data_IF_320629692497
#
_entry.id   IF_320629692497
#
_cell.length_a   1.000
_cell.length_b   1.000
_cell.length_c   1.000
_cell.angle_alpha   90.00
_cell.angle_beta   90.00
_cell.angle_gamma   90.00
#
_symmetry.space_group_name_H-M   'P 1'
#
loop_
_entity.id
_entity.type
_entity.pdbx_description
1 polymer ?
#
# COMPACT_ATOMS: atom_id res chain seq x y z
N UNK A 1 -2.30 3.93 -41.07
CA UNK A 1 -1.33 2.92 -39.89
C UNK A 1 -1.14 3.74 -38.84
N UNK A 2 -0.18 4.87 -38.93
CA UNK A 2 0.19 5.57 -37.79
C UNK A 2 -1.21 5.79 -36.76
N UNK A 3 -2.04 6.53 -37.07
CA UNK A 3 -3.45 6.83 -36.10
C UNK A 3 -3.87 5.53 -35.76
N UNK A 4 -3.54 4.59 -36.23
CA UNK A 4 -3.95 3.04 -35.34
C UNK A 4 -3.44 3.16 -34.28
N UNK A 5 -2.36 3.20 -34.51
CA UNK A 5 -1.45 2.73 -33.65
C UNK A 5 -1.32 3.81 -32.30
N UNK A 6 -1.30 4.73 -32.70
CA UNK A 6 -1.06 6.00 -31.85
C UNK A 6 -2.32 5.92 -30.63
N UNK A 7 -4.16 5.71 -31.16
CA UNK A 7 -4.78 5.34 -30.62
C UNK A 7 -4.66 4.39 -29.22
N UNK A 8 -4.74 3.07 -30.02
CA UNK A 8 -4.36 1.70 -29.34
C UNK A 8 -2.74 1.83 -28.16
N UNK A 9 -2.13 3.08 -28.09
CA UNK A 9 -0.68 3.36 -27.54
C UNK A 9 -1.37 4.47 -26.34
N UNK A 10 -2.66 5.32 -26.55
CA UNK A 10 -2.90 6.23 -25.76
C UNK A 10 -3.88 5.42 -24.67
N UNK A 11 -4.89 4.20 -25.47
CA UNK A 11 -5.66 3.19 -25.00
C UNK A 11 -5.10 2.31 -23.64
N UNK A 12 -3.25 1.80 -23.90
CA UNK A 12 -3.35 1.26 -22.83
C UNK A 12 -2.24 2.33 -22.14
N UNK A 13 -1.29 3.17 -22.22
CA UNK A 13 -0.91 4.44 -21.88
C UNK A 13 -1.20 4.79 -20.54
N UNK A 14 -3.16 5.20 -20.79
CA UNK A 14 -3.44 6.32 -19.90
C UNK A 14 -4.24 5.66 -18.96
N UNK A 15 -4.53 4.55 -19.34
CA UNK A 15 -4.60 3.35 -17.84
C UNK A 15 -3.89 3.16 -16.88
N UNK A 16 -2.96 2.56 -17.64
CA UNK A 16 -1.56 2.52 -17.00
C UNK A 16 -0.94 3.31 -16.06
N UNK A 17 -0.90 4.40 -17.10
CA UNK A 17 -0.16 5.84 -16.09
C UNK A 17 -1.14 6.06 -14.40
N UNK A 18 -2.71 5.80 -15.27
CA UNK A 18 -3.66 6.29 -14.13
C UNK A 18 -2.99 5.49 -12.78
N UNK A 19 -3.37 4.23 -12.96
CA UNK A 19 -2.70 2.99 -12.25
C UNK A 19 -1.80 3.31 -11.25
N UNK A 20 -0.98 3.29 -11.70
CA UNK A 20 0.55 3.64 -10.99
C UNK A 20 0.47 4.98 -10.75
N UNK A 21 -0.22 6.11 -10.64
CA UNK A 21 -0.37 7.53 -10.17
C UNK A 21 -1.56 7.13 -8.77
N UNK A 22 -2.58 6.06 -8.84
CA UNK A 22 -3.22 5.52 -7.86
C UNK A 22 -2.08 4.90 -6.41
N UNK A 23 -1.49 3.79 -7.50
CA UNK A 23 -0.82 3.16 -6.63
C UNK A 23 0.35 4.07 -5.86
N UNK A 24 1.29 5.00 -6.38
CA UNK A 24 1.98 5.48 -6.01
C UNK A 24 1.18 6.53 -4.60
N UNK A 25 0.04 7.43 -4.72
CA UNK A 25 -0.62 8.05 -4.51
C UNK A 25 -1.33 7.35 -2.99
N UNK A 26 -1.14 5.88 -3.15
CA UNK A 26 -1.64 5.24 -1.67
C UNK A 26 -0.61 4.53 -0.74
N UNK A 27 0.67 4.38 -1.17
CA UNK A 27 2.03 3.56 -1.57
C UNK A 27 2.36 5.26 -0.55
N UNK A 28 2.38 6.36 -0.85
CA UNK A 28 3.04 7.87 -0.37
C UNK A 28 2.35 8.42 0.91
N UNK A 29 1.28 7.77 1.05
CA UNK A 29 0.74 8.06 2.25
C UNK A 29 1.09 7.23 3.12
N UNK A 30 1.39 6.52 3.17
CA UNK A 30 2.28 5.18 3.89
C UNK A 30 3.63 5.53 4.59
N UNK A 31 4.32 5.87 3.89
CA UNK A 31 5.62 5.82 4.10
C UNK A 31 5.92 7.56 4.82
N UNK A 32 4.80 8.47 4.31
CA UNK A 32 5.31 9.86 5.15
C UNK A 32 4.77 9.84 6.83
N UNK A 33 4.57 8.74 7.27
CA UNK A 33 4.21 8.75 8.66
C UNK A 33 5.74 8.57 9.75
N UNK A 34 6.54 8.43 9.21
CA UNK A 34 7.85 8.42 10.00
C UNK A 34 8.65 9.48 9.97
N UNK A 35 8.56 10.52 10.13
CA UNK A 35 9.44 11.74 9.88
C UNK A 35 8.40 12.33 10.88
N UNK A 36 8.83 12.28 12.58
CA UNK A 36 8.80 13.18 13.63
C UNK A 36 9.05 14.81 13.11
N UNK A 37 8.08 15.44 13.10
CA UNK A 37 8.77 17.24 13.17
C UNK A 37 7.82 17.47 14.15
N UNK A 38 8.56 17.78 15.38
CA UNK A 38 8.47 18.00 16.42
C UNK A 38 7.01 19.31 16.59
N UNK A 39 5.96 19.47 16.76
CA UNK A 39 5.03 20.60 16.61
C UNK A 39 4.23 20.07 18.12
N UNK A 40 4.99 21.36 19.11
CA UNK A 40 3.99 21.29 20.16
C UNK A 40 2.35 21.77 20.13
N UNK A 41 2.05 21.29 21.10
CA UNK A 41 0.35 21.10 20.65
C UNK A 41 -0.96 21.18 19.75
N UNK A 42 -0.62 19.79 19.34
CA UNK A 42 -1.96 18.95 18.53
C UNK A 42 -2.22 18.09 19.67
N UNK A 43 -3.28 17.56 19.56
CA UNK A 43 -4.22 16.35 20.64
C UNK A 43 -3.63 15.34 19.43
N UNK A 44 -2.53 14.36 20.27
CA UNK A 44 -2.07 12.93 19.12
C UNK A 44 -3.53 12.50 19.15
N UNK A 45 -3.58 12.09 17.82
CA UNK A 45 -4.66 10.82 17.79
C UNK A 45 -4.07 9.47 18.56
N UNK A 46 -4.97 8.80 19.64
CA UNK A 46 -4.41 7.89 20.04
C UNK A 46 -3.72 6.68 19.25
N UNK A 47 -2.37 6.16 19.87
CA UNK A 47 -1.10 5.76 19.15
C UNK A 47 -1.85 4.33 18.95
N UNK A 48 -2.00 3.76 17.31
CA UNK A 48 -2.60 3.14 16.51
C UNK A 48 -2.26 1.58 17.68
N UNK A 49 -3.36 0.47 17.79
CA UNK A 49 -2.33 -0.31 18.76
C UNK A 49 -1.03 -1.21 18.53
N UNK A 50 -0.50 -1.57 19.19
CA UNK A 50 0.57 -1.97 18.93
C UNK A 50 0.35 -3.04 17.83
N UNK A 51 0.47 -3.31 16.99
CA UNK A 51 0.74 -4.37 16.26
C UNK A 51 1.39 -5.34 16.52
N UNK A 52 0.66 -6.53 16.93
CA UNK A 52 2.02 -7.53 16.72
C UNK A 52 2.75 -8.09 15.97
N UNK A 53 4.50 -8.14 16.33
CA UNK A 53 5.42 -8.23 15.77
C UNK A 53 4.96 -8.96 14.62
N UNK A 54 4.63 -9.81 14.96
CA UNK A 54 3.87 -11.15 13.82
C UNK A 54 3.05 -11.01 12.35
N UNK A 55 2.38 -10.11 13.16
CA UNK A 55 1.13 -9.45 11.92
C UNK A 55 1.79 -8.56 10.92
N UNK A 56 2.77 -7.84 11.64
CA UNK A 56 3.99 -6.81 10.83
C UNK A 56 4.92 -7.76 10.23
N UNK A 57 5.66 -8.69 10.82
CA UNK A 57 6.01 -9.55 9.62
C UNK A 57 5.39 -10.43 8.13
N UNK A 58 3.99 -10.35 8.31
CA UNK A 58 3.00 -11.38 7.85
C UNK A 58 2.74 -10.14 6.60
N UNK A 59 2.50 -8.81 6.84
CA UNK A 59 2.38 -7.63 5.97
C UNK A 59 3.61 -7.69 4.94
N UNK A 60 4.66 -7.75 5.83
CA UNK A 60 6.23 -7.87 4.71
C UNK A 60 6.03 -8.85 3.45
N UNK A 61 5.70 -10.11 4.21
CA UNK A 61 6.21 -11.41 3.22
C UNK A 61 4.95 -11.34 2.19
N UNK A 62 3.49 -11.07 2.72
CA UNK A 62 2.27 -10.85 1.80
C UNK A 62 3.25 -9.37 0.26
N UNK A 63 3.39 -8.15 0.83
CA UNK A 63 4.17 -7.07 0.41
C UNK A 63 5.28 -7.74 -0.68
N UNK A 64 6.36 -8.81 -0.32
CA UNK A 64 7.54 -9.04 -1.26
C UNK A 64 6.41 -10.35 -1.80
N UNK A 65 5.15 -10.68 -2.09
CA UNK A 65 4.54 -11.98 -2.98
C UNK A 65 5.28 -13.48 -2.40
N UNK A 66 5.36 -13.17 -1.06
CA UNK A 66 5.62 -14.65 -0.32
C UNK A 66 5.27 -15.44 0.04
N UNK A 67 3.89 -15.02 -0.02
CA UNK A 67 2.74 -15.69 0.68
C UNK A 67 1.49 -15.27 -0.50
N UNK A 68 0.46 -15.63 -0.80
CA UNK A 68 -0.78 -15.56 -1.21
C UNK A 68 -1.79 -14.62 -0.45
N UNK A 69 -2.62 -14.00 -1.21
CA UNK A 69 -3.78 -13.64 -0.42
C UNK A 69 -4.46 -14.49 0.72
N UNK A 70 -4.62 -15.53 0.47
CA UNK A 70 -5.87 -16.83 1.22
C UNK A 70 -4.71 -16.94 2.30
N UNK A 71 -3.18 -17.15 2.36
CA UNK A 71 -2.47 -17.68 3.41
C UNK A 71 -2.28 -16.14 4.31
N UNK A 72 -2.53 -14.87 3.19
CA UNK A 72 -2.46 -13.81 4.29
C UNK A 72 -3.52 -13.54 4.93
N UNK A 73 -4.97 -13.83 4.32
CA UNK A 73 -6.03 -13.76 5.32
C UNK A 73 -6.45 -15.00 6.69
N UNK A 74 -6.24 -16.06 6.29
CA UNK A 74 -5.79 -17.45 7.27
C UNK A 74 -5.16 -16.82 8.33
N UNK A 75 -3.60 -16.46 7.79
CA UNK A 75 -2.84 -16.47 9.22
C UNK A 75 -3.21 -14.85 9.82
N UNK A 76 -3.94 -13.99 9.21
CA UNK A 76 -4.45 -12.86 9.74
C UNK A 76 -5.34 -13.40 11.36
N UNK A 77 -6.47 -13.84 10.79
CA UNK A 77 -7.44 -14.51 11.68
C UNK A 77 -6.67 -15.14 12.82
N UNK A 78 -5.98 -16.43 12.24
CA UNK A 78 -5.00 -16.94 13.63
C UNK A 78 -4.43 -16.19 14.57
N UNK A 79 -4.11 -14.83 14.09
CA UNK A 79 -3.46 -13.91 14.68
C UNK A 79 -4.44 -13.23 15.77
N UNK A 80 -5.65 -12.83 15.69
CA UNK A 80 -6.76 -12.34 15.94
C UNK A 80 -7.03 -12.42 17.74
N UNK A 81 -6.70 -13.76 17.80
CA UNK A 81 -7.34 -14.73 19.10
C UNK A 81 -6.63 -14.41 20.31
#
# INVERSE_FOLDING_TARGET
MPVFIAMIMILVILPLAFFFVLLAGEAGTSARGRRTVDRPDEPYPPAPPPLDPAEQELRMRYARGEIDREEFLQRRIDLER
#
